data_IF_846830107858
#
_entry.id   IF_846830107858
#
_cell.length_a   1.000
_cell.length_b   1.000
_cell.length_c   1.000
_cell.angle_alpha   90.00
_cell.angle_beta   90.00
_cell.angle_gamma   90.00
#
_symmetry.space_group_name_H-M   'P 1'
#
loop_
_entity.id
_entity.type
_entity.pdbx_description
1 polymer ?
#
# COMPACT_ATOMS: atom_id res chain seq x y z
N UNK A 1 54.15 -19.75 4.33
CA UNK A 1 53.38 -20.66 2.95
C UNK A 1 52.19 -21.17 3.86
N UNK A 2 51.40 -20.59 2.89
CA UNK A 2 49.67 -21.11 2.95
C UNK A 2 48.95 -20.14 3.75
N UNK A 3 47.95 -19.05 3.69
CA UNK A 3 47.00 -19.02 2.86
C UNK A 3 45.90 -19.58 4.24
N UNK A 4 44.88 -18.86 4.38
CA UNK A 4 44.00 -18.92 3.63
C UNK A 4 43.24 -17.45 4.12
N UNK A 5 42.56 -15.93 3.28
CA UNK A 5 41.43 -15.68 2.97
C UNK A 5 40.20 -15.39 3.92
N UNK A 6 40.17 -14.78 4.61
CA UNK A 6 39.46 -14.40 5.15
C UNK A 6 38.67 -13.19 4.98
N UNK A 7 37.70 -13.15 3.30
CA UNK A 7 36.94 -12.20 3.08
C UNK A 7 35.91 -11.46 4.39
N UNK A 8 36.07 -10.41 4.95
CA UNK A 8 35.44 -9.39 5.59
C UNK A 8 34.23 -9.12 4.52
N UNK A 9 32.89 -9.43 4.53
CA UNK A 9 31.74 -9.34 4.19
C UNK A 9 31.29 -7.87 4.50
N UNK A 10 31.64 -7.21 3.96
CA UNK A 10 30.87 -5.73 4.24
C UNK A 10 29.50 -5.79 4.32
N UNK A 11 28.84 -6.57 5.07
CA UNK A 11 27.08 -6.50 4.72
C UNK A 11 27.14 -5.32 5.37
N UNK A 12 27.07 -3.98 4.64
CA UNK A 12 26.19 -2.51 4.64
C UNK A 12 24.77 -2.86 4.50
N UNK A 13 24.28 -3.66 5.13
CA UNK A 13 23.10 -3.28 5.91
C UNK A 13 22.55 -1.54 5.59
N UNK A 14 22.38 -0.99 4.40
CA UNK A 14 22.36 0.40 4.30
C UNK A 14 20.28 0.66 4.67
N UNK A 15 20.10 0.07 6.24
CA UNK A 15 19.21 0.67 6.67
C UNK A 15 18.57 1.92 6.67
N UNK A 16 18.00 2.31 5.04
CA UNK A 16 16.92 3.68 4.93
C UNK A 16 15.95 3.34 5.65
N UNK A 17 16.50 4.30 7.25
CA UNK A 17 15.43 4.37 8.00
C UNK A 17 14.64 5.23 7.90
N UNK A 18 13.71 5.51 6.83
CA UNK A 18 12.14 6.31 6.22
C UNK A 18 11.76 5.58 7.45
N UNK A 19 11.23 5.83 8.20
CA UNK A 19 9.73 4.94 9.20
C UNK A 19 8.86 5.13 8.05
N UNK A 20 8.28 4.13 7.28
CA UNK A 20 7.55 3.97 6.51
C UNK A 20 6.23 3.23 7.25
N UNK A 21 5.48 4.02 7.51
CA UNK A 21 3.97 3.75 8.19
C UNK A 21 3.86 2.48 7.58
N UNK A 22 3.30 1.45 8.34
CA UNK A 22 3.13 0.10 8.20
C UNK A 22 1.76 0.19 6.80
N UNK A 23 1.83 -0.41 5.74
CA UNK A 23 0.76 0.47 4.95
C UNK A 23 -0.33 -0.76 4.97
N UNK A 24 -0.08 -2.12 6.21
CA UNK A 24 -1.70 -2.31 6.14
C UNK A 24 -2.01 -1.98 7.08
N UNK A 25 -1.16 -1.03 8.52
CA UNK A 25 -1.98 -0.52 9.42
C UNK A 25 -2.70 0.74 9.06
N UNK A 26 -2.00 1.33 8.03
CA UNK A 26 -2.35 2.82 7.18
C UNK A 26 -3.86 1.73 6.08
N UNK A 27 -3.65 0.97 6.11
CA UNK A 27 -5.31 0.38 4.60
C UNK A 27 -6.12 -0.13 6.01
N UNK A 28 -5.86 -0.60 6.91
CA UNK A 28 -6.16 -1.00 8.21
C UNK A 28 -7.46 0.22 9.02
N UNK A 29 -6.46 1.64 8.81
CA UNK A 29 -6.90 2.74 9.44
C UNK A 29 -7.81 3.50 8.63
N UNK A 30 -7.54 3.75 7.51
CA UNK A 30 -8.08 4.77 6.18
C UNK A 30 -8.78 4.23 5.49
N UNK A 31 -8.61 2.78 5.04
CA UNK A 31 -8.81 2.01 3.75
C UNK A 31 -9.97 1.31 3.94
N UNK A 32 -9.76 0.29 4.75
CA UNK A 32 -10.53 -1.07 5.02
C UNK A 32 -12.55 -1.00 4.89
N UNK A 33 -12.33 0.47 5.64
CA UNK A 33 -13.94 0.32 6.32
C UNK A 33 -14.80 0.32 5.14
N UNK A 34 -14.15 0.74 3.95
CA UNK A 34 -15.20 0.42 2.84
C UNK A 34 -14.65 -0.48 1.82
N UNK A 35 -13.12 -0.54 1.71
CA UNK A 35 -12.48 -1.68 0.51
C UNK A 35 -12.25 -2.99 1.25
N UNK A 36 -12.87 -3.11 2.52
CA UNK A 36 -12.43 -4.71 2.92
C UNK A 36 -11.11 -4.46 3.42
N UNK A 37 -10.71 -5.49 4.35
CA UNK A 37 -9.60 -5.92 5.09
C UNK A 37 -8.82 -6.53 4.03
N UNK A 38 -9.26 -7.43 2.94
CA UNK A 38 -9.07 -8.14 2.20
C UNK A 38 -8.88 -7.31 0.93
N UNK A 39 -9.20 -6.24 0.61
CA UNK A 39 -9.60 -5.62 -0.69
C UNK A 39 -10.99 -6.18 -1.97
N UNK A 40 -12.00 -7.15 -0.88
CA UNK A 40 -13.08 -7.25 -1.71
C UNK A 40 -13.81 -6.67 -1.75
N UNK A 41 -13.61 -5.33 -1.02
CA UNK A 41 -15.19 -4.22 -1.07
C UNK A 41 -16.42 -5.12 -0.32
N UNK A 42 -16.22 -6.38 0.10
CA UNK A 42 -17.30 -7.13 0.92
C UNK A 42 -17.49 -6.53 1.99
N UNK A 43 -17.72 -5.43 2.24
CA UNK A 43 -17.93 -4.59 3.59
C UNK A 43 -19.54 -3.73 3.27
N UNK A 44 -20.12 -3.54 4.43
CA UNK A 44 -21.92 -2.68 4.20
C UNK A 44 -21.60 -1.32 3.69
N UNK A 45 -20.54 -1.11 3.70
CA UNK A 45 -20.28 0.16 2.85
C UNK A 45 -19.66 0.45 1.81
N UNK A 46 -19.12 -0.90 1.69
CA UNK A 46 -18.18 -1.07 0.45
C UNK A 46 -19.67 -1.47 -0.80
N UNK A 47 -20.63 -2.83 -0.47
CA UNK A 47 -22.11 -2.85 -1.30
C UNK A 47 -22.16 -1.53 -1.71
N UNK A 48 -22.39 -0.78 -0.44
CA UNK A 48 -23.67 0.24 -0.77
C UNK A 48 -23.24 1.43 -1.34
N UNK A 49 -21.28 1.87 -2.13
CA UNK A 49 -20.56 2.30 -2.58
C UNK A 49 -20.46 1.97 -3.70
N UNK A 50 -20.79 0.45 -3.81
CA UNK A 50 -20.27 -0.06 -5.44
C UNK A 50 -18.14 -0.30 -5.12
N UNK A 51 -17.68 -0.23 -4.84
CA UNK A 51 -16.10 -0.64 -4.05
C UNK A 51 -16.29 -1.57 -4.89
N UNK A 52 -15.07 -1.39 -5.77
CA UNK A 52 -14.16 -2.87 -6.66
C UNK A 52 -13.91 -4.07 -5.80
N UNK A 53 -14.28 -4.85 -6.16
CA UNK A 53 -13.30 -6.22 -5.79
C UNK A 53 -11.60 -5.86 -6.20
N UNK A 54 -10.97 -5.59 -5.10
CA UNK A 54 -9.10 -5.77 -5.70
C UNK A 54 -9.17 -7.04 -6.10
N UNK A 55 -9.25 -8.05 -5.39
CA UNK A 55 -8.95 -9.58 -5.13
C UNK A 55 -9.31 -10.04 -6.70
N UNK A 56 -9.98 -9.65 -7.80
CA UNK A 56 -10.25 -9.95 -8.73
C UNK A 56 -9.34 -8.85 -9.67
N UNK A 57 -9.92 -7.97 -9.96
CA UNK A 57 -9.46 -6.82 -10.87
C UNK A 57 -9.30 -5.25 -9.96
N UNK A 58 -7.90 -4.87 -10.53
CA UNK A 58 -7.10 -3.45 -10.51
C UNK A 58 -6.86 -2.67 -11.87
N UNK A 59 -7.74 -2.48 -12.48
CA UNK A 59 -7.83 -1.66 -14.01
C UNK A 59 -7.43 -0.33 -13.51
N UNK A 60 -6.75 0.38 -12.80
CA UNK A 60 -5.87 0.86 -12.93
C UNK A 60 -4.19 2.04 -12.64
N UNK A 61 -3.58 2.74 -12.85
CA UNK A 61 -2.67 2.56 -12.61
C UNK A 61 -2.06 3.20 -11.22
N UNK A 62 -0.74 2.93 -10.82
CA UNK A 62 -0.53 3.37 -9.91
C UNK A 62 -0.57 4.75 -9.42
N UNK A 63 -0.41 5.32 -10.36
CA UNK A 63 -0.47 7.16 -10.77
C UNK A 63 -1.99 7.85 -10.65
N UNK A 64 -2.94 6.46 -10.91
CA UNK A 64 -4.32 6.94 -11.24
C UNK A 64 -4.70 6.73 -9.09
N UNK A 65 -4.08 5.93 -8.67
CA UNK A 65 -4.35 5.17 -7.58
C UNK A 65 -4.37 6.26 -6.50
N UNK A 66 -3.01 6.32 -6.77
CA UNK A 66 -2.15 7.82 -5.75
C UNK A 66 -3.19 9.13 -5.90
N UNK A 67 -3.28 9.21 -6.87
CA UNK A 67 -3.98 10.80 -7.25
C UNK A 67 -5.77 10.27 -6.54
N UNK A 68 -6.24 9.37 -6.81
CA UNK A 68 -7.73 9.14 -5.89
C UNK A 68 -7.34 9.14 -4.25
N UNK A 69 -5.95 8.45 -3.89
CA UNK A 69 -6.44 8.69 -2.54
C UNK A 69 -6.06 10.04 -1.89
N UNK A 70 -5.17 10.83 -2.71
CA UNK A 70 -4.74 12.16 -2.37
C UNK A 70 -5.86 13.23 -2.54
N UNK A 71 -6.61 13.03 -3.60
CA UNK A 71 -7.36 13.89 -4.33
C UNK A 71 -8.79 13.76 -4.21
N UNK A 72 -9.52 12.16 -3.51
CA UNK A 72 -10.77 11.57 -4.45
C UNK A 72 -10.94 11.56 -5.32
N UNK A 73 -11.94 10.51 -5.45
CA UNK A 73 -12.57 9.88 -6.37
C UNK A 73 -13.95 9.90 -6.52
N UNK A 74 -15.38 10.99 -6.88
CA UNK A 74 -16.82 10.36 -6.99
C UNK A 74 -17.37 10.60 -4.84
N UNK A 75 -17.50 8.94 -4.66
CA UNK A 75 -17.68 8.89 -3.01
C UNK A 75 -16.84 8.86 -2.08
N UNK A 76 -15.43 8.69 -2.87
CA UNK A 76 -13.81 8.58 -1.62
C UNK A 76 -13.39 9.87 -2.01
N UNK A 77 -13.16 10.19 -0.07
CA UNK A 77 -12.47 11.43 -0.02
C UNK A 77 -11.42 11.14 -0.09
N UNK A 78 -10.68 12.63 0.08
CA UNK A 78 -9.25 12.69 -0.75
C UNK A 78 -8.72 12.56 1.02
N UNK A 79 -7.38 11.91 1.09
CA UNK A 79 -6.77 11.86 2.13
C UNK A 79 -5.49 12.65 2.24
N UNK A 80 -5.60 14.15 2.73
CA UNK A 80 -4.70 14.97 2.14
C UNK A 80 -3.60 14.83 3.32
N UNK A 81 -3.71 14.42 4.61
CA UNK A 81 -2.98 14.22 6.13
C UNK A 81 -2.12 13.13 5.64
N UNK A 82 -2.14 12.28 4.56
CA UNK A 82 -1.37 11.34 4.18
C UNK A 82 0.23 11.46 3.40
N UNK A 83 1.54 11.41 3.83
CA UNK A 83 2.31 11.54 3.37
C UNK A 83 2.76 11.00 1.82
N UNK A 84 3.70 11.40 1.00
CA UNK A 84 3.93 10.91 -0.64
C UNK A 84 4.43 9.34 -0.38
N UNK A 85 5.10 9.28 0.65
CA UNK A 85 5.41 7.57 1.11
C UNK A 85 4.86 7.18 1.49
N UNK A 86 3.58 7.10 2.33
CA UNK A 86 2.54 7.08 2.87
C UNK A 86 1.46 6.26 1.93
N UNK A 87 1.38 7.32 0.48
CA UNK A 87 0.43 7.48 -0.45
C UNK A 87 1.18 5.79 -1.46
N UNK A 88 2.41 5.87 -1.68
CA UNK A 88 3.26 4.85 -2.27
C UNK A 88 2.89 3.57 -1.91
N UNK A 89 3.66 3.84 -0.75
CA UNK A 89 2.74 2.32 0.07
C UNK A 89 1.73 1.80 0.10
N UNK A 90 0.76 2.56 0.60
CA UNK A 90 -0.64 2.44 0.13
C UNK A 90 -0.77 1.89 -1.04
N UNK A 91 -0.37 2.20 -2.13
CA UNK A 91 -0.43 1.54 -3.57
C UNK A 91 0.01 0.48 -4.12
N UNK A 92 1.18 0.39 -3.27
CA UNK A 92 2.17 -1.13 -3.36
C UNK A 92 0.86 -1.94 -2.59
N UNK A 93 0.58 -1.60 -1.73
CA UNK A 93 -0.16 -2.64 -0.28
C UNK A 93 -1.56 -3.12 -1.29
N UNK A 94 -2.00 -2.08 -1.68
CA UNK A 94 -3.25 -2.71 -2.88
C UNK A 94 -2.82 -3.46 -3.81
N UNK A 95 -1.51 -3.66 -4.79
CA UNK A 95 -1.13 -4.50 -5.20
C UNK A 95 -1.09 -6.08 -5.09
N UNK A 96 -0.41 -5.83 -3.47
CA UNK A 96 -0.62 -7.34 -2.88
C UNK A 96 -2.13 -7.92 -2.70
N UNK A 97 -3.58 -7.20 -2.72
CA UNK A 97 -4.47 -7.68 -2.43
C UNK A 97 -5.23 -8.56 -3.73
N UNK A 98 -4.52 -7.82 -5.03
CA UNK A 98 -4.77 -9.19 -6.22
C UNK A 98 -4.46 -10.60 -5.64
N UNK A 99 -5.70 -11.59 -6.04
CA UNK A 99 -4.74 -13.15 -6.33
C UNK A 99 -5.02 -13.87 -7.65
#
# INVERSE_FOLDING_TARGET
>A
MNVIISIVVVIIVVSSGAAFADAGALWAQHCASCHGKDGSGNTTMGKKLGVKDYTKSQSFSDAEAANVIKNGKGKMKAYKQLSDADVKALVAYVRTLKK
#
